data_IF_460254159994
#
_entry.id   IF_460254159994
#
_cell.length_a   1.000
_cell.length_b   1.000
_cell.length_c   1.000
_cell.angle_alpha   90.00
_cell.angle_beta   90.00
_cell.angle_gamma   90.00
#
_symmetry.space_group_name_H-M   'P 1'
#
loop_
_entity.id
_entity.type
_entity.pdbx_description
1 polymer ?
#
# COMPACT_ATOMS: atom_id res chain seq x y z
N UNK A 1 -10.09 14.16 7.59
CA UNK A 1 -11.38 13.23 8.00
C UNK A 1 -11.24 12.39 9.37
N UNK A 2 -10.22 11.57 9.28
CA UNK A 2 -9.79 10.25 10.46
C UNK A 2 -9.19 11.04 11.91
N UNK A 3 -8.75 12.03 11.90
CA UNK A 3 -8.51 12.65 12.77
C UNK A 3 -10.05 13.89 13.41
N UNK A 4 -10.63 13.96 12.61
CA UNK A 4 -12.29 14.28 13.13
C UNK A 4 -12.77 12.74 13.41
N UNK A 5 -12.45 11.63 13.06
CA UNK A 5 -13.00 10.19 13.25
C UNK A 5 -12.47 10.04 14.75
N UNK A 6 -11.44 11.06 15.17
CA UNK A 6 -10.79 10.42 16.55
C UNK A 6 -9.98 9.61 16.47
N UNK A 7 -9.14 9.61 15.15
CA UNK A 7 -7.71 8.38 15.02
C UNK A 7 -6.74 9.46 15.69
N UNK A 8 -5.57 9.11 16.08
CA UNK A 8 -3.99 9.98 15.35
C UNK A 8 -3.49 9.48 14.24
N UNK A 9 -3.45 10.84 13.44
CA UNK A 9 -3.05 10.29 12.34
C UNK A 9 -1.33 10.68 11.74
N UNK A 10 -0.66 9.82 11.68
CA UNK A 10 1.18 10.02 11.25
C UNK A 10 1.30 9.74 9.55
N UNK A 11 1.87 10.39 9.31
CA UNK A 11 2.34 10.53 7.46
C UNK A 11 4.00 10.55 7.70
N UNK A 12 4.41 9.54 7.58
CA UNK A 12 6.21 9.25 7.50
C UNK A 12 6.60 9.63 6.48
N UNK A 13 7.62 10.33 6.55
CA UNK A 13 8.77 10.37 5.25
C UNK A 13 10.10 9.94 5.10
N UNK A 14 9.74 8.92 5.01
CA UNK A 14 10.55 7.37 4.91
C UNK A 14 11.35 7.33 4.14
N UNK A 15 12.47 6.98 4.18
CA UNK A 15 13.79 6.34 3.14
C UNK A 15 12.92 6.76 1.38
N UNK A 16 13.73 7.22 0.75
CA UNK A 16 12.85 7.60 -0.73
C UNK A 16 12.59 8.59 -1.02
N UNK A 17 12.05 9.41 -0.22
CA UNK A 17 11.25 10.68 0.39
C UNK A 17 11.92 11.83 -0.34
N UNK A 18 11.90 12.62 -0.82
CA UNK A 18 12.40 14.05 -1.06
C UNK A 18 12.23 14.84 -0.04
N UNK A 19 13.40 15.69 -0.26
CA UNK A 19 13.99 16.56 0.70
C UNK A 19 15.58 16.57 1.48
N UNK A 20 15.82 15.46 1.62
CA UNK A 20 16.60 15.07 2.43
C UNK A 20 18.17 14.63 2.23
N UNK A 21 18.68 14.90 0.66
CA UNK A 21 19.32 14.74 -0.17
C UNK A 21 19.01 13.55 -1.09
N UNK A 22 19.80 12.99 -1.78
CA UNK A 22 20.43 12.16 -2.84
C UNK A 22 20.45 10.96 -2.81
N UNK A 23 20.97 10.77 -1.78
CA UNK A 23 21.59 9.45 -1.22
C UNK A 23 20.29 8.98 -0.16
N UNK A 24 19.40 9.82 0.12
CA UNK A 24 18.21 9.60 0.94
C UNK A 24 16.88 8.82 -0.29
N UNK A 25 17.23 9.78 -1.67
CA UNK A 25 16.25 9.50 -2.04
C UNK A 25 16.29 8.33 -3.16
N UNK A 26 18.05 7.95 -3.57
CA UNK A 26 18.09 6.80 -3.74
C UNK A 26 18.34 5.64 -3.33
N UNK A 27 18.20 5.48 -1.57
CA UNK A 27 18.14 4.59 -1.05
C UNK A 27 17.42 3.38 -1.17
N UNK A 28 16.64 3.52 -1.88
CA UNK A 28 15.02 2.69 -1.74
C UNK A 28 15.34 2.17 -3.78
N UNK A 29 16.08 2.22 -4.17
CA UNK A 29 16.29 1.93 -5.66
C UNK A 29 16.53 0.77 -5.86
N UNK A 30 15.56 -0.11 -6.69
CA UNK A 30 15.38 -1.75 -6.52
C UNK A 30 15.08 -2.06 -5.31
N UNK A 31 14.70 -1.84 -4.16
CA UNK A 31 14.15 -2.12 -3.20
C UNK A 31 13.09 -1.82 -2.71
N UNK A 32 12.20 -1.32 -3.56
CA UNK A 32 10.88 -1.09 -2.38
C UNK A 32 10.06 -1.96 -1.40
N UNK A 33 9.62 -1.34 -0.58
CA UNK A 33 8.66 -1.91 0.42
C UNK A 33 9.82 -2.45 1.80
N UNK A 34 11.01 -2.25 1.93
CA UNK A 34 12.04 -2.70 2.65
C UNK A 34 12.35 -1.77 3.65
N UNK A 35 13.14 -0.66 2.90
CA UNK A 35 13.72 0.46 4.12
C UNK A 35 12.61 1.34 4.60
N UNK A 36 11.30 1.84 3.99
CA UNK A 36 10.37 2.44 4.23
C UNK A 36 9.36 1.54 4.81
N UNK A 37 9.42 0.12 4.66
CA UNK A 37 8.55 -0.36 6.20
C UNK A 37 9.03 -0.31 7.31
N UNK A 38 10.53 -0.58 7.43
CA UNK A 38 10.90 -0.17 8.35
C UNK A 38 11.23 1.07 8.71
N UNK A 39 10.83 2.37 8.35
CA UNK A 39 10.95 3.69 8.73
C UNK A 39 9.23 3.87 9.34
N UNK A 40 8.55 3.21 8.65
CA UNK A 40 7.17 3.23 8.67
C UNK A 40 7.10 2.56 10.44
N UNK A 41 7.70 1.33 10.67
CA UNK A 41 7.35 0.73 11.94
C UNK A 41 8.02 1.37 13.20
N UNK A 42 9.48 2.18 12.62
CA UNK A 42 10.00 2.72 13.64
C UNK A 42 9.00 4.24 13.74
N UNK A 43 8.33 4.63 13.27
CA UNK A 43 7.50 5.64 13.30
C UNK A 43 6.07 5.20 14.08
N UNK A 44 5.59 4.19 14.35
CA UNK A 44 4.39 3.26 14.96
C UNK A 44 5.18 2.84 16.20
N UNK A 45 6.61 2.62 16.19
CA UNK A 45 7.14 2.37 17.78
C UNK A 45 7.48 3.63 18.70
N UNK A 46 7.79 4.57 18.11
CA UNK A 46 7.58 5.75 18.71
C UNK A 46 6.50 6.69 19.24
N UNK A 47 5.16 6.11 18.55
CA UNK A 47 4.02 6.85 18.92
C UNK A 47 3.37 6.01 20.26
N UNK A 48 4.00 4.54 20.37
CA UNK A 48 3.70 3.47 21.18
C UNK A 48 4.63 4.44 22.66
N UNK A 49 5.60 4.30 22.17
CA UNK A 49 6.65 4.60 23.20
C UNK A 49 6.13 5.75 23.83
N UNK A 50 5.39 6.76 23.01
CA UNK A 50 5.28 8.34 23.63
C UNK A 50 3.39 8.13 24.25
N UNK A 51 3.16 6.84 24.21
CA UNK A 51 1.35 6.83 24.58
C UNK A 51 0.81 7.71 23.73
N UNK A 52 0.86 7.97 22.91
CA UNK A 52 0.30 8.46 21.40
C UNK A 52 -1.05 7.66 20.81
N UNK A 53 -0.17 6.48 20.32
CA UNK A 53 -0.67 5.44 19.44
C UNK A 53 -1.08 4.18 20.45
N UNK A 54 -1.98 3.46 20.50
CA UNK A 54 -2.53 2.31 21.29
C UNK A 54 -2.15 1.31 20.05
N UNK A 55 -1.03 0.09 20.99
CA UNK A 55 -0.68 -0.63 20.29
C UNK A 55 -1.82 -1.98 19.49
N UNK A 56 -2.79 -2.45 20.23
CA UNK A 56 -4.12 -2.76 19.94
C UNK A 56 -4.84 -2.11 18.88
N UNK A 57 -4.94 -0.92 18.97
CA UNK A 57 -5.50 -0.71 17.34
C UNK A 57 -4.92 0.76 16.64
N UNK A 58 -3.99 -0.30 15.93
CA UNK A 58 -2.95 0.51 14.94
C UNK A 58 -3.80 0.23 13.37
N UNK A 59 -4.07 1.22 12.97
CA UNK A 59 -4.26 0.73 11.46
C UNK A 59 -3.13 0.84 9.88
N UNK A 60 -3.04 0.75 9.23
CA UNK A 60 -2.20 1.39 8.24
C UNK A 60 -2.98 2.16 6.88
N UNK A 61 -2.75 2.49 5.85
CA UNK A 61 -3.26 2.76 4.60
C UNK A 61 -2.55 3.75 3.98
N UNK A 62 -2.82 3.83 2.51
CA UNK A 62 -2.31 4.65 1.38
C UNK A 62 -2.96 4.58 0.28
N UNK A 63 -2.27 5.58 -0.72
CA UNK A 63 -2.77 5.29 -1.97
C UNK A 63 -1.62 5.55 -3.01
N UNK A 64 -1.29 4.65 -4.11
CA UNK A 64 -0.87 4.52 -5.15
C UNK A 64 0.74 3.98 -4.45
N UNK A 65 1.40 4.75 -4.59
CA UNK A 65 2.98 3.97 -4.15
C UNK A 65 2.79 3.71 -2.69
N UNK A 66 2.14 4.28 -1.53
CA UNK A 66 1.21 4.14 -0.44
C UNK A 66 0.43 2.80 -0.54
N UNK A 67 -0.16 2.82 -1.56
CA UNK A 67 -0.49 1.00 -1.51
C UNK A 67 0.40 0.47 -1.50
N UNK A 68 1.16 0.30 -2.40
CA UNK A 68 2.49 -0.70 -2.16
C UNK A 68 2.88 -0.91 -1.31
N UNK A 69 3.22 0.54 -0.41
CA UNK A 69 4.01 -0.12 1.21
C UNK A 69 2.45 -0.40 1.63
N UNK A 70 1.58 -0.41 1.64
CA UNK A 70 0.47 -0.88 2.94
C UNK A 70 0.68 -2.34 2.51
N UNK A 71 0.72 -2.89 1.46
CA UNK A 71 0.68 -3.90 1.32
C UNK A 71 2.01 -4.79 2.01
N UNK A 72 3.11 -4.28 1.27
CA UNK A 72 4.09 -4.43 2.09
C UNK A 72 4.44 -4.73 3.27
N UNK A 73 4.14 -3.63 4.02
CA UNK A 73 3.96 -3.31 5.87
C UNK A 73 3.26 -4.49 5.73
N UNK A 74 1.94 -4.62 5.84
CA UNK A 74 1.10 -6.01 6.22
C UNK A 74 1.71 -7.40 5.90
N UNK A 75 2.62 -7.49 5.12
CA UNK A 75 3.34 -8.68 4.62
C UNK A 75 4.59 -8.63 5.51
N UNK A 76 5.05 -7.72 5.69
CA UNK A 76 6.10 -7.80 7.07
C UNK A 76 6.05 -8.04 8.22
N UNK A 77 4.45 -6.94 8.72
CA UNK A 77 4.41 -7.12 10.22
C UNK A 77 2.82 -7.22 10.61
N UNK A 78 2.41 -8.01 11.36
CA UNK A 78 0.99 -8.73 11.81
C UNK A 78 0.17 -7.77 12.77
N UNK A 79 1.05 -6.95 13.49
CA UNK A 79 0.43 -5.73 14.48
C UNK A 79 -1.08 -5.19 14.34
N UNK A 80 -0.94 -4.65 12.65
CA UNK A 80 -2.19 -3.89 12.26
C UNK A 80 -3.32 -4.63 12.30
N UNK A 81 -4.39 -3.83 12.52
CA UNK A 81 -5.52 -4.03 12.74
C UNK A 81 -6.40 -4.06 11.85
N UNK A 82 -6.32 -2.79 11.02
CA UNK A 82 -7.04 -2.34 9.62
C UNK A 82 -5.96 -1.67 9.11
N UNK A 83 -5.87 -2.52 7.19
CA UNK A 83 -5.12 -1.80 6.38
C UNK A 83 -6.23 -1.34 5.29
N UNK A 84 -5.99 -0.20 4.55
CA UNK A 84 -6.63 0.57 3.48
C UNK A 84 -5.33 0.35 2.12
N UNK A 85 -5.55 -0.27 1.75
CA UNK A 85 -4.58 -0.43 0.14
C UNK A 85 -5.19 0.48 -1.46
N UNK A 86 -4.71 1.32 -1.59
CA UNK A 86 -5.72 2.23 -2.78
C UNK A 86 -4.53 2.32 -3.48
N UNK A 87 -4.62 1.84 -4.89
CA UNK A 87 -4.57 1.85 -5.75
C UNK A 87 -2.80 1.51 -6.02
N UNK A 88 -3.12 0.52 -5.11
CA UNK A 88 -1.50 -0.56 -4.75
C UNK A 88 -1.58 -1.80 -6.04
N UNK A 89 0.06 -1.76 -6.31
CA UNK A 89 0.26 -2.93 -6.75
C UNK A 89 1.24 -3.63 -6.05
N UNK A 90 1.64 -5.25 -6.01
CA UNK A 90 2.35 -6.27 -4.99
C UNK A 90 2.73 -7.22 -6.22
N UNK A 91 2.88 -7.31 -7.34
CA UNK A 91 3.88 -8.65 -8.51
C UNK A 91 3.81 -7.40 -9.46
N UNK A 92 4.71 -6.22 -9.26
CA UNK A 92 5.30 -5.54 -10.53
C UNK A 92 6.00 -6.25 -11.95
N UNK A 93 6.16 -7.40 -11.96
CA UNK A 93 6.37 -8.00 -13.17
C UNK A 93 4.69 -8.68 -13.71
N UNK A 94 4.18 -8.53 -13.30
CA UNK A 94 2.25 -8.71 -13.84
C UNK A 94 2.25 -7.10 -14.63
N UNK A 95 2.67 -6.45 -14.29
CA UNK A 95 2.32 -5.15 -14.93
C UNK A 95 3.30 -4.68 -16.04
N UNK A 96 4.24 -5.23 -16.09
CA UNK A 96 5.78 -4.99 -17.15
C UNK A 96 4.87 -4.84 -18.38
N UNK A 97 4.89 -3.76 -19.05
CA UNK A 97 4.28 -3.23 -20.19
C UNK A 97 2.42 -3.04 -20.65
N UNK A 98 1.75 -3.28 -19.26
CA UNK A 98 0.80 -2.63 -19.11
C UNK A 98 0.30 -1.43 -18.44
N UNK A 99 1.24 -0.88 -17.65
CA UNK A 99 1.46 0.27 -16.61
C UNK A 99 2.24 1.59 -17.75
N UNK A 100 2.24 2.71 -17.42
CA UNK A 100 3.08 4.24 -17.69
C UNK A 100 4.59 3.62 -17.61
N UNK A 101 4.87 3.27 -16.57
CA UNK A 101 6.17 2.86 -16.27
C UNK A 101 6.90 2.20 -16.70
N UNK A 102 7.15 1.92 -17.59
CA UNK A 102 7.98 1.03 -18.51
C UNK A 102 9.70 1.22 -18.36
N UNK A 103 10.24 2.60 -18.96
CA UNK A 103 11.24 3.27 -18.91
C UNK A 103 11.60 3.46 -17.29
N UNK A 104 10.95 3.67 -16.33
CA UNK A 104 11.33 3.36 -14.98
C UNK A 104 11.63 2.76 -14.54
N UNK A 105 10.55 1.55 -14.85
CA UNK A 105 10.97 0.18 -14.61
C UNK A 105 12.44 -0.82 -14.92
N UNK A 106 12.51 -0.15 -16.20
CA UNK A 106 13.86 -1.26 -16.66
C UNK A 106 15.03 -0.24 -16.30
N UNK A 107 15.05 1.02 -16.43
CA UNK A 107 15.94 2.08 -15.79
C UNK A 107 16.56 1.75 -14.34
N UNK A 108 15.66 1.03 -13.01
CA UNK A 108 15.33 1.19 -11.64
C UNK A 108 15.64 -0.73 -11.91
N UNK A 109 14.85 -1.65 -12.49
CA UNK A 109 14.85 -3.40 -12.10
C UNK A 109 15.37 -4.34 -13.40
N UNK A 110 15.85 -2.64 -14.59
CA UNK A 110 16.23 -3.77 -15.57
C UNK A 110 14.99 -4.63 -15.92
N UNK A 111 15.62 -5.41 -17.51
CA UNK A 111 15.03 -5.80 -18.49
C UNK A 111 14.04 -7.18 -17.26
N UNK A 112 13.09 -7.10 -17.49
CA UNK A 112 12.40 -8.56 -16.88
C UNK A 112 13.16 -10.05 -16.56
N UNK A 113 13.45 -9.97 -18.05
CA UNK A 113 14.23 -11.29 -18.57
C UNK A 113 16.04 -11.04 -17.94
N UNK A 114 16.42 -10.16 -17.83
CA UNK A 114 17.84 -10.30 -17.06
C UNK A 114 17.61 -9.97 -16.15
N UNK A 115 16.82 -9.21 -15.09
CA UNK A 115 16.88 -8.87 -13.69
C UNK A 115 15.84 -9.37 -12.93
N UNK A 116 14.98 -10.05 -13.48
CA UNK A 116 14.00 -11.06 -12.43
C UNK A 116 14.24 -11.34 -11.31
N UNK A 117 15.21 -11.20 -10.40
CA UNK A 117 15.53 -11.03 -9.19
C UNK A 117 15.24 -10.24 -8.73
N UNK A 118 14.99 -8.70 -9.31
CA UNK A 118 14.96 -7.67 -8.97
C UNK A 118 13.12 -7.35 -8.77
N UNK A 119 12.54 -8.08 -9.36
CA UNK A 119 11.30 -7.87 -9.96
C UNK A 119 10.50 -8.80 -8.70
N UNK A 120 11.18 -10.16 -8.46
CA UNK A 120 11.18 -10.92 -7.24
C UNK A 120 10.93 -10.11 -6.13
N UNK A 121 11.92 -9.63 -5.63
CA UNK A 121 12.13 -9.13 -4.76
C UNK A 121 11.17 -8.07 -4.19
N UNK A 122 10.87 -6.91 -4.84
CA UNK A 122 10.04 -6.24 -4.33
C UNK A 122 8.33 -6.50 -4.82
N UNK A 123 8.21 -7.87 -5.41
CA UNK A 123 7.21 -8.42 -5.54
C UNK A 123 6.72 -9.44 -4.41
N UNK A 124 7.97 -9.04 -2.93
CA UNK A 124 7.57 -9.69 -2.08
C UNK A 124 6.11 -9.62 -1.38
N UNK A 125 5.19 -8.73 -1.34
CA UNK A 125 4.09 -8.87 -0.59
C UNK A 125 3.39 -9.43 -0.76
N UNK A 126 3.21 -10.21 -2.24
CA UNK A 126 2.56 -11.13 -3.22
C UNK A 126 2.78 -12.51 -3.05
N UNK A 127 4.07 -12.48 -2.89
CA UNK A 127 4.99 -13.69 -3.29
C UNK A 127 4.89 -14.40 -1.87
N UNK A 128 4.49 -13.63 -0.63
CA UNK A 128 4.28 -13.84 1.10
C UNK A 128 2.91 -13.62 1.42
N UNK A 129 1.96 -13.50 0.40
CA UNK A 129 0.72 -13.01 1.30
C UNK A 129 -0.13 -14.03 1.87
N UNK A 130 0.42 -15.31 2.01
CA UNK A 130 0.45 -15.86 3.24
C UNK A 130 0.70 -15.53 4.96
N UNK A 131 1.75 -14.76 4.86
CA UNK A 131 1.82 -14.23 5.89
C UNK A 131 0.78 -12.94 6.64
N UNK A 132 0.10 -12.61 6.00
CA UNK A 132 -1.06 -11.31 6.08
C UNK A 132 -1.87 -11.53 6.82
N UNK A 133 -2.43 -11.22 8.01
CA UNK A 133 -3.64 -11.69 8.85
C UNK A 133 -4.81 -10.34 9.12
N UNK A 134 -3.85 -9.10 8.43
CA UNK A 134 -5.06 -7.67 8.60
C UNK A 134 -5.62 -7.94 7.63
N UNK A 135 -7.13 -7.49 8.38
CA UNK A 135 -8.38 -7.08 7.88
C UNK A 135 -7.80 -6.29 6.76
N UNK A 136 -8.08 -6.26 4.76
CA UNK A 136 -7.74 -5.31 4.09
C UNK A 136 -8.87 -4.67 3.04
N UNK A 137 -8.76 -3.34 3.27
CA UNK A 137 -9.99 -2.57 2.15
C UNK A 137 -9.20 -2.11 0.97
N UNK A 138 -8.98 -2.76 -0.45
CA UNK A 138 -8.73 -2.42 -1.66
C UNK A 138 -9.56 -1.79 -2.36
N UNK A 139 -8.97 -0.56 -2.84
CA UNK A 139 -10.00 0.72 -3.60
C UNK A 139 -8.66 0.92 -4.82
N UNK A 140 -9.60 1.16 -6.30
CA UNK A 140 -9.03 1.48 -7.38
C UNK A 140 -10.10 2.15 -8.54
N UNK A 141 -9.75 2.79 -8.98
CA UNK A 141 -10.42 3.14 -10.28
C UNK A 141 -10.20 2.15 -11.44
N UNK A 142 -11.08 1.98 -11.93
CA UNK A 142 -11.73 1.06 -13.30
C UNK A 142 -10.35 1.30 -14.60
N UNK A 143 -10.32 2.42 -14.84
CA UNK A 143 -9.20 2.79 -15.70
C UNK A 143 -8.00 3.53 -15.54
N UNK A 144 -6.89 3.30 -14.32
CA UNK A 144 -6.29 3.15 -13.72
C UNK A 144 -5.28 2.92 -14.36
N UNK A 145 -4.43 3.54 -15.54
CA UNK A 145 -3.02 3.16 -16.11
C UNK A 145 -1.78 3.19 -15.32
N UNK A 146 -1.46 3.98 -14.45
CA UNK A 146 -0.31 4.47 -13.38
C UNK A 146 -0.37 2.98 -12.71
N UNK A 147 -1.18 2.43 -12.17
CA UNK A 147 -1.58 1.46 -11.02
C UNK A 147 -2.66 0.61 -11.57
N UNK A 148 -2.39 -0.71 -12.53
CA UNK A 148 -3.70 -1.20 -12.62
C UNK A 148 -4.75 -1.69 -12.02
N UNK A 149 -5.82 -1.64 -12.26
CA UNK A 149 -6.79 -2.55 -11.36
C UNK A 149 -6.69 -3.66 -10.72
N UNK A 150 -5.97 -4.38 -11.80
CA UNK A 150 -5.81 -6.11 -11.57
C UNK A 150 -4.39 -6.51 -10.49
N UNK A 151 -4.13 -5.14 -10.03
CA UNK A 151 -2.86 -5.27 -8.98
C UNK A 151 -4.08 -5.18 -7.58
N UNK A 152 -4.81 -4.69 -7.36
CA UNK A 152 -5.75 -4.34 -6.11
C UNK A 152 -6.27 -5.87 -6.27
N UNK A 153 -7.19 -6.61 -7.67
CA UNK A 153 -7.60 -7.49 -7.41
C UNK A 153 -6.69 -8.83 -7.44
N UNK A 154 -5.82 -8.76 -7.73
CA UNK A 154 -4.59 -9.83 -7.54
C UNK A 154 -3.99 -10.07 -5.96
N UNK A 155 -4.19 -8.96 -4.77
CA UNK A 155 -3.86 -8.90 -3.60
C UNK A 155 -5.01 -9.33 -3.17
N UNK A 156 -6.38 -8.84 -3.58
CA UNK A 156 -7.74 -9.09 -3.02
C UNK A 156 -7.96 -10.52 -2.92
N UNK A 157 -7.88 -11.23 -4.11
CA UNK A 157 -8.23 -12.38 -4.84
C UNK A 157 -6.88 -13.34 -3.57
N UNK A 158 -5.87 -13.27 -3.12
CA UNK A 158 -5.14 -13.72 -2.62
C UNK A 158 -5.56 -13.59 -1.05
N UNK A 159 -6.25 -12.61 -0.02
CA UNK A 159 -6.17 -12.64 0.98
C UNK A 159 -7.65 -13.35 1.41
N UNK A 160 -8.30 -13.11 0.43
CA UNK A 160 -9.59 -14.08 0.18
C UNK A 160 -9.56 -15.86 -0.32
N UNK A 161 -8.93 -15.88 -0.38
CA UNK A 161 -8.44 -17.92 -1.04
C UNK A 161 -7.47 -18.06 0.56
N UNK A 162 -7.05 -16.80 1.27
CA UNK A 162 -6.56 -17.01 2.43
C UNK A 162 -7.28 -16.81 4.17
N UNK A 163 -8.72 -16.74 3.55
CA UNK A 163 -9.74 -16.53 4.49
C UNK A 163 -9.80 -14.65 5.45
N UNK A 164 -8.49 -14.46 4.87
CA UNK A 164 -8.38 -12.63 5.28
C UNK A 164 -9.28 -12.13 5.30
N UNK A 165 -10.46 -11.05 6.19
CA UNK A 165 -11.17 -10.63 5.97
C UNK A 165 -11.05 -9.24 4.87
N UNK A 166 -11.82 -8.96 3.85
CA UNK A 166 -11.08 -8.10 2.71
C UNK A 166 -12.26 -7.64 1.98
N UNK A 167 -11.90 -6.50 1.14
CA UNK A 167 -13.13 -5.93 0.49
C UNK A 167 -12.39 -5.31 -1.01
N UNK A 168 -12.90 -5.29 -2.16
CA UNK A 168 -12.26 -4.70 -2.92
C UNK A 168 -13.41 -3.63 -3.69
N UNK A 169 -13.31 -2.32 -4.22
CA UNK A 169 -13.84 -1.29 -4.40
C UNK A 169 -13.13 -0.84 -5.96
N UNK A 170 -13.75 -1.32 -7.20
CA UNK A 170 -13.13 -0.35 -8.37
C UNK A 170 -14.61 0.47 -8.84
N UNK A 171 -14.17 1.93 -8.61
CA UNK A 171 -14.48 3.27 -8.98
C UNK A 171 -14.81 3.33 -10.50
N UNK A 172 -15.58 3.25 -10.88
CA UNK A 172 -16.12 3.15 -12.62
C UNK A 172 -15.91 4.06 -13.16
N UNK A 173 -15.15 3.90 -14.24
CA UNK A 173 -14.84 5.31 -15.48
C UNK A 173 -13.79 6.14 -14.38
N UNK A 174 -13.18 5.53 -13.37
CA UNK A 174 -11.86 6.45 -12.42
C UNK A 174 -10.50 6.27 -13.15
N UNK A 175 -9.82 6.85 -13.49
CA UNK A 175 -8.39 6.70 -13.50
C UNK A 175 -7.51 6.72 -12.06
N UNK A 176 -6.28 6.72 -12.04
CA UNK A 176 -5.40 6.80 -11.24
C UNK A 176 -5.80 7.89 -9.54
N UNK A 177 -6.26 9.44 -9.65
CA UNK A 177 -7.40 9.94 -9.23
C UNK A 177 -8.62 9.81 -9.35
N UNK A 178 -9.55 9.53 -8.07
CA UNK A 178 -10.49 9.33 -8.38
C UNK A 178 -11.08 11.00 -7.99
N UNK A 179 -11.93 11.61 -9.24
CA UNK A 179 -11.97 13.06 -9.48
C UNK A 179 -13.47 12.87 -9.00
N UNK A 180 -14.29 11.92 -9.16
CA UNK A 180 -16.52 12.27 -9.23
C UNK A 180 -16.28 12.58 -7.62
N UNK A 181 -17.44 13.81 -7.55
CA UNK A 181 -17.19 14.08 -6.26
C UNK A 181 -18.25 12.83 -5.03
N UNK A 182 -18.98 12.57 -5.44
CA UNK A 182 -19.73 11.04 -5.03
C UNK A 182 -19.37 9.86 -4.56
N UNK A 183 -18.23 9.48 -5.85
CA UNK A 183 -17.04 8.63 -5.19
C UNK A 183 -15.71 9.00 -4.20
N UNK A 184 -15.56 10.51 -4.24
CA UNK A 184 -14.57 11.17 -3.43
C UNK A 184 -15.06 10.86 -2.23
N UNK A 185 -16.38 10.96 -1.86
CA UNK A 185 -17.20 10.95 -0.87
C UNK A 185 -17.18 9.14 -0.09
N UNK A 186 -17.61 8.65 -1.12
CA UNK A 186 -18.32 7.15 -0.69
C UNK A 186 -16.53 6.46 -0.03
N UNK A 187 -15.42 6.50 -1.00
CA UNK A 187 -13.87 6.74 -1.01
C UNK A 187 -13.67 6.66 0.96
N UNK A 188 -13.92 7.91 1.03
CA UNK A 188 -13.80 8.73 2.95
C UNK A 188 -14.73 8.02 3.77
N UNK A 189 -16.09 7.34 3.43
CA UNK A 189 -16.94 6.99 4.21
C UNK A 189 -16.27 5.45 4.04
N UNK A 190 -16.07 5.02 3.69
CA UNK A 190 -15.37 3.13 3.52
C UNK A 190 -14.23 3.53 4.21
N UNK A 191 -13.24 4.49 3.94
CA UNK A 191 -12.07 4.76 5.02
C UNK A 191 -12.38 4.89 6.57
N UNK A 192 -13.59 5.32 6.66
CA UNK A 192 -14.05 6.10 8.46
C UNK A 192 -15.12 4.64 9.01
N UNK A 193 -15.64 3.34 7.66
CA UNK A 193 -16.53 2.71 8.31
C UNK A 193 -15.06 1.36 8.49
N UNK A 194 -14.62 1.13 7.65
CA UNK A 194 -13.13 -0.17 7.69
C UNK A 194 -12.70 0.55 9.20
N UNK A 195 -11.80 1.31 9.35
CA UNK A 195 -11.00 1.46 10.53
C UNK A 195 -12.24 1.69 11.58
N UNK A 196 -13.19 1.91 11.67
CA UNK A 196 -14.79 1.86 12.65
C UNK A 196 -14.83 0.62 12.79
N UNK A 197 -14.03 -0.25 12.32
CA UNK A 197 -14.99 -2.01 12.76
C UNK A 197 -13.89 -2.66 13.20
N UNK A 198 -12.46 -2.44 13.07
CA UNK A 198 -11.60 -3.01 13.28
C UNK A 198 -9.92 -2.63 14.68
N UNK A 199 -10.73 -0.96 14.84
CA UNK A 199 -9.79 -0.06 15.79
C UNK A 199 -10.77 0.58 16.81
N UNK A 200 -12.00 0.21 17.23
CA UNK A 200 -12.76 0.75 17.78
C UNK A 200 -12.72 -0.59 18.84
#
# INVERSE_FOLDING_TARGET
>A
MLAAGGYAVVAVNYRGSNGRGLAYTASINADWGNLEVVDILRAVDHLVEKGIADPERLGVGGWSYGGILTNATIATDTRFKAAASGAGVSMQLSFYGVDQYILQNENELGLPWKGIDNYLKIGFPFLHADRIKTPTLFMVGEKDFNVPAAGSEQMYQALRSLGVPTQLVVYPKQFHGISVPSYQKDRFERYLKWYGNYLK
#
